data_IF_253954653384
#
_entry.id   IF_253954653384
#
_cell.length_a   1.000
_cell.length_b   1.000
_cell.length_c   1.000
_cell.angle_alpha   90.00
_cell.angle_beta   90.00
_cell.angle_gamma   90.00
#
_symmetry.space_group_name_H-M   'P 1'
#
loop_
_entity.id
_entity.type
_entity.pdbx_description
1 polymer ?
#
# COMPACT_ATOMS: atom_id res chain seq x y z
N UNK A 1 -65.08 -42.13 -24.73
CA UNK A 1 -63.72 -41.71 -24.04
C UNK A 1 -63.28 -40.75 -24.53
N UNK A 2 -62.72 -39.54 -24.10
CA UNK A 2 -62.00 -38.07 -24.49
C UNK A 2 -61.57 -37.47 -23.88
N UNK A 3 -59.97 -37.81 -24.40
CA UNK A 3 -58.26 -37.23 -23.71
C UNK A 3 -58.22 -36.26 -23.71
N UNK A 4 -57.99 -35.29 -22.87
CA UNK A 4 -57.67 -33.71 -22.74
C UNK A 4 -56.44 -33.86 -22.51
N UNK A 5 -55.77 -33.02 -23.20
CA UNK A 5 -54.28 -32.45 -23.54
C UNK A 5 -54.18 -31.34 -23.12
N UNK A 6 -53.42 -31.31 -21.43
CA UNK A 6 -53.12 -30.08 -21.43
C UNK A 6 -51.55 -29.79 -21.84
N UNK A 7 -51.88 -28.33 -22.08
CA UNK A 7 -50.41 -28.09 -22.89
C UNK A 7 -50.25 -26.81 -21.53
N UNK A 8 -49.01 -27.22 -20.75
CA UNK A 8 -48.39 -26.48 -19.75
C UNK A 8 -47.57 -25.91 -20.67
N UNK A 9 -47.68 -24.08 -20.42
CA UNK A 9 -46.99 -22.77 -20.81
C UNK A 9 -45.81 -22.78 -20.01
N UNK A 10 -44.69 -23.19 -19.77
CA UNK A 10 -43.32 -22.49 -19.20
C UNK A 10 -43.24 -21.41 -19.69
N UNK A 11 -43.24 -20.67 -18.53
CA UNK A 11 -42.83 -19.06 -18.77
C UNK A 11 -41.40 -19.31 -18.38
N UNK A 12 -40.69 -18.75 -19.44
CA UNK A 12 -39.47 -18.63 -18.96
C UNK A 12 -38.80 -16.84 -18.67
N UNK A 13 -38.81 -17.43 -17.27
CA UNK A 13 -38.02 -16.02 -16.87
C UNK A 13 -37.23 -15.40 -17.41
N UNK A 14 -36.60 -14.63 -18.38
CA UNK A 14 -35.53 -13.99 -18.71
C UNK A 14 -35.06 -13.05 -17.74
N UNK A 15 -34.24 -13.75 -16.64
CA UNK A 15 -33.65 -12.59 -15.77
C UNK A 15 -32.65 -11.91 -16.88
N UNK A 16 -32.79 -10.82 -17.33
CA UNK A 16 -31.89 -10.21 -17.77
C UNK A 16 -31.00 -9.56 -16.72
N UNK A 17 -29.91 -10.07 -16.24
CA UNK A 17 -28.95 -9.08 -15.39
C UNK A 17 -28.13 -8.54 -15.90
N UNK A 18 -28.18 -7.01 -16.15
CA UNK A 18 -27.48 -6.18 -16.23
C UNK A 18 -26.21 -6.48 -16.05
N UNK A 19 -25.35 -6.92 -17.00
CA UNK A 19 -24.19 -7.38 -17.11
C UNK A 19 -22.99 -6.23 -16.65
N UNK A 20 -22.90 -5.75 -15.43
CA UNK A 20 -22.02 -4.47 -14.94
C UNK A 20 -20.97 -4.98 -15.79
N UNK A 21 -20.23 -4.05 -16.91
CA UNK A 21 -18.85 -4.28 -17.52
C UNK A 21 -17.94 -4.45 -16.54
N UNK A 22 -17.34 -5.56 -16.33
CA UNK A 22 -16.17 -6.00 -15.73
C UNK A 22 -15.08 -5.40 -16.10
N UNK A 23 -14.11 -4.43 -15.24
CA UNK A 23 -13.20 -3.49 -14.88
C UNK A 23 -12.10 -4.61 -16.28
N UNK A 24 -11.01 -3.73 -16.51
CA UNK A 24 -9.81 -4.36 -16.79
C UNK A 24 -8.60 -3.59 -17.12
N UNK A 25 -7.67 -4.58 -16.88
CA UNK A 25 -6.29 -4.76 -16.99
C UNK A 25 -5.68 -4.06 -18.40
N UNK A 26 -5.04 -2.76 -18.61
CA UNK A 26 -4.22 -2.06 -19.55
C UNK A 26 -2.83 -1.89 -19.09
N UNK A 27 -1.86 -2.59 -19.90
CA UNK A 27 -0.24 -2.54 -19.98
C UNK A 27 0.15 -1.46 -20.46
N UNK A 28 1.00 -0.37 -19.84
CA UNK A 28 1.45 0.91 -20.15
C UNK A 28 2.97 0.85 -20.41
N UNK A 29 3.53 1.94 -20.64
CA UNK A 29 4.75 2.15 -20.62
C UNK A 29 5.68 1.34 -19.21
N UNK A 30 6.51 0.65 -19.73
CA UNK A 30 7.57 -0.13 -18.67
C UNK A 30 8.20 1.02 -17.84
N UNK A 31 8.13 0.32 -16.59
CA UNK A 31 8.64 0.92 -15.58
C UNK A 31 10.49 1.01 -15.84
N UNK A 32 11.56 2.31 -16.14
CA UNK A 32 12.49 2.52 -16.22
C UNK A 32 13.55 1.84 -15.17
N UNK A 33 13.36 1.46 -13.89
CA UNK A 33 14.17 0.87 -13.03
C UNK A 33 13.62 0.12 -12.40
N UNK A 34 13.40 -1.09 -12.42
CA UNK A 34 12.58 -1.99 -11.77
C UNK A 34 13.38 -2.53 -10.52
N UNK A 35 12.23 -2.18 -9.22
CA UNK A 35 12.87 -2.92 -7.87
C UNK A 35 11.38 -3.28 -7.10
N UNK A 36 11.88 -3.64 -6.03
CA UNK A 36 11.04 -3.74 -4.90
C UNK A 36 10.45 -2.77 -3.87
N UNK A 37 9.84 -2.84 -2.98
CA UNK A 37 9.39 -1.57 -1.93
C UNK A 37 9.25 -0.55 -2.03
N UNK A 38 8.79 -0.42 -3.42
CA UNK A 38 8.25 0.67 -4.37
C UNK A 38 6.69 1.44 -3.97
N UNK A 39 6.74 2.53 -3.30
CA UNK A 39 5.60 3.19 -3.00
C UNK A 39 5.21 4.57 -3.81
N UNK A 40 3.90 4.60 -4.17
CA UNK A 40 3.03 4.80 -5.39
C UNK A 40 2.24 5.78 -4.46
N UNK A 41 2.19 7.49 -5.41
CA UNK A 41 1.49 8.02 -4.96
C UNK A 41 0.88 9.06 -6.44
N UNK A 42 -0.31 9.16 -6.31
CA UNK A 42 -0.87 10.86 -6.88
C UNK A 42 -0.60 12.07 -6.58
N UNK A 43 -0.06 12.99 -7.56
CA UNK A 43 -0.38 14.13 -7.41
C UNK A 43 -0.18 15.20 -8.67
N UNK A 44 -1.32 15.97 -8.39
CA UNK A 44 -1.17 16.97 -9.95
C UNK A 44 -1.57 15.98 -11.45
N UNK A 45 -2.64 15.06 -10.98
CA UNK A 45 -3.13 14.11 -12.13
C UNK A 45 -1.67 13.64 -12.47
N UNK A 46 -0.78 13.52 -12.10
CA UNK A 46 0.53 11.83 -12.31
C UNK A 46 0.81 11.65 -11.06
N UNK A 47 1.36 10.50 -11.46
CA UNK A 47 2.08 9.08 -10.53
C UNK A 47 3.13 9.44 -10.20
N UNK A 48 3.71 9.63 -9.37
CA UNK A 48 4.84 9.21 -8.80
C UNK A 48 5.38 8.34 -7.90
N UNK A 49 6.45 7.49 -7.99
CA UNK A 49 6.89 6.13 -7.54
C UNK A 49 8.19 6.42 -6.58
N UNK A 50 8.12 5.92 -5.71
CA UNK A 50 9.37 6.53 -4.68
C UNK A 50 10.02 5.51 -3.80
N UNK A 51 11.21 5.19 -3.34
CA UNK A 51 12.08 4.25 -2.61
C UNK A 51 12.77 3.35 -3.63
N UNK A 52 12.51 1.93 -3.40
CA UNK A 52 13.03 1.03 -3.98
C UNK A 52 14.38 0.21 -3.08
N UNK A 53 14.59 -1.12 -3.18
CA UNK A 53 15.67 -1.64 -2.87
C UNK A 53 16.23 -2.41 -4.19
N UNK A 54 17.68 -2.72 -4.32
CA UNK A 54 18.14 -3.20 -4.93
C UNK A 54 18.98 -4.52 -4.31
N UNK A 55 19.69 -5.26 -5.08
CA UNK A 55 20.12 -6.17 -4.42
C UNK A 55 20.99 -6.06 -3.18
N UNK A 56 20.98 -6.86 -2.20
CA UNK A 56 21.90 -7.06 -1.10
C UNK A 56 20.85 -6.11 0.24
N UNK A 57 19.83 -5.72 0.01
CA UNK A 57 18.57 -4.84 0.90
C UNK A 57 19.40 -3.44 0.35
N UNK A 58 19.93 -3.30 -0.43
CA UNK A 58 20.30 -1.38 -0.36
C UNK A 58 19.12 -0.59 -0.93
N UNK A 59 18.92 0.40 -0.34
CA UNK A 59 18.28 1.68 -0.28
C UNK A 59 18.25 2.46 -1.59
N UNK A 60 17.37 2.32 -2.71
CA UNK A 60 17.85 2.98 -4.11
C UNK A 60 17.76 4.62 -3.73
N UNK A 61 16.41 4.85 -3.19
CA UNK A 61 16.02 5.99 -3.06
C UNK A 61 15.59 6.91 -4.42
N UNK A 62 15.25 6.14 -5.19
CA UNK A 62 14.85 6.45 -6.57
C UNK A 62 13.17 7.42 -6.40
N UNK A 63 13.28 8.27 -7.47
CA UNK A 63 11.91 9.46 -7.67
C UNK A 63 11.50 9.36 -9.19
N UNK A 64 10.67 8.66 -9.69
CA UNK A 64 10.00 8.79 -11.17
C UNK A 64 8.43 9.16 -10.91
N UNK A 65 8.29 10.27 -11.97
CA UNK A 65 7.08 10.64 -12.55
C UNK A 65 5.98 9.84 -13.40
N UNK A 66 5.49 9.48 -13.61
CA UNK A 66 4.44 9.00 -14.82
C UNK A 66 3.41 10.40 -15.07
N UNK A 67 3.78 10.37 -16.41
CA UNK A 67 2.74 11.31 -17.18
C UNK A 67 1.76 10.66 -17.54
N UNK A 68 0.13 10.19 -17.58
CA UNK A 68 -0.64 9.24 -18.19
C UNK A 68 -1.32 10.14 -19.49
N UNK A 69 -0.86 11.61 -19.25
CA UNK A 69 -1.43 12.17 -21.26
C UNK A 69 -0.21 11.51 -22.08
N UNK A 70 0.90 11.24 -21.76
CA UNK A 70 2.03 10.88 -22.73
C UNK A 70 2.43 9.42 -22.82
N UNK A 71 2.22 9.10 -21.82
CA UNK A 71 2.51 7.18 -21.13
C UNK A 71 3.97 6.99 -21.12
N UNK A 72 4.99 8.41 -20.58
CA UNK A 72 5.93 8.06 -20.47
C UNK A 72 6.29 8.41 -19.01
N UNK A 73 7.97 7.93 -18.27
CA UNK A 73 8.88 8.09 -16.97
C UNK A 73 9.41 9.21 -17.19
N UNK A 74 9.57 10.15 -16.60
CA UNK A 74 10.83 10.85 -16.23
C UNK A 74 11.15 11.10 -14.32
N UNK A 75 13.17 10.63 -14.38
CA UNK A 75 13.42 10.60 -13.31
C UNK A 75 13.67 11.67 -12.87
N UNK A 76 13.24 11.91 -11.69
CA UNK A 76 13.39 13.17 -10.38
C UNK A 76 14.84 13.10 -9.51
N UNK A 77 14.40 14.30 -8.86
CA UNK A 77 15.77 14.34 -7.76
C UNK A 77 15.63 13.28 -6.94
N UNK A 78 15.95 12.44 -6.52
CA UNK A 78 16.30 11.47 -5.56
C UNK A 78 15.90 11.98 -4.23
N UNK A 79 15.30 10.82 -3.53
CA UNK A 79 14.84 11.47 -1.44
C UNK A 79 16.31 11.99 -0.99
N UNK A 80 16.67 13.01 -0.25
CA UNK A 80 17.20 13.01 0.84
C UNK A 80 18.39 11.70 1.07
N UNK A 81 17.56 11.08 1.77
CA UNK A 81 18.23 9.84 2.11
C UNK A 81 18.01 8.74 1.89
N UNK A 82 18.83 7.91 0.80
CA UNK A 82 17.78 6.46 0.38
C UNK A 82 17.52 5.61 1.68
N UNK A 83 16.20 5.86 1.65
CA UNK A 83 15.70 4.83 2.65
C UNK A 83 14.11 3.90 1.92
N UNK A 84 13.86 2.74 2.52
CA UNK A 84 12.43 1.62 2.31
C UNK A 84 11.65 1.75 2.67
N UNK A 85 10.82 1.36 2.58
CA UNK A 85 9.35 1.27 3.24
C UNK A 85 9.01 2.45 3.78
N UNK A 86 9.15 3.30 3.36
CA UNK A 86 8.60 4.89 3.78
C UNK A 86 7.11 4.73 3.50
N UNK A 87 6.60 5.74 4.26
CA UNK A 87 4.90 5.65 3.93
C UNK A 87 4.70 7.23 3.41
N UNK A 88 3.79 7.42 2.42
CA UNK A 88 3.95 8.78 1.50
C UNK A 88 2.25 8.76 1.16
N UNK A 89 1.73 10.08 1.67
CA UNK A 89 0.76 10.71 1.66
C UNK A 89 0.60 12.03 0.38
N UNK A 90 -0.36 12.65 -0.09
CA UNK A 90 -0.51 13.45 -1.06
C UNK A 90 -1.23 14.55 0.12
N UNK A 91 -0.89 16.18 0.25
CA UNK A 91 -1.66 16.97 0.47
C UNK A 91 -1.17 18.16 -0.52
N UNK A 92 -2.13 19.08 -0.75
CA UNK A 92 -2.12 20.07 -1.82
C UNK A 92 -1.36 20.44 -2.99
N UNK A 93 -1.43 19.15 -3.74
CA UNK A 93 -0.11 19.02 -4.47
C UNK A 93 0.92 18.78 -4.11
N UNK A 94 1.22 18.55 -2.59
CA UNK A 94 2.96 18.12 -2.58
C UNK A 94 2.79 16.81 -2.07
N UNK A 95 3.71 15.84 -1.85
CA UNK A 95 4.00 14.54 -1.12
C UNK A 95 4.56 14.46 -0.01
N UNK A 96 4.43 14.05 0.66
CA UNK A 96 4.93 13.99 1.96
C UNK A 96 4.72 12.65 2.57
N UNK A 97 6.26 12.25 2.99
CA UNK A 97 6.73 10.95 3.50
C UNK A 97 7.64 10.78 4.52
N UNK A 98 7.37 9.72 5.55
CA UNK A 98 7.27 9.48 6.22
C UNK A 98 7.90 7.85 7.25
N UNK A 99 8.58 8.21 7.60
CA UNK A 99 9.98 7.33 8.48
C UNK A 99 10.22 6.23 7.41
N UNK A 100 10.37 5.07 7.37
CA UNK A 100 10.78 4.19 6.62
C UNK A 100 12.22 3.42 7.47
N UNK A 101 13.10 2.49 6.43
CA UNK A 101 14.10 1.72 6.82
C UNK A 101 15.68 2.53 6.43
N UNK A 102 16.59 2.22 7.00
CA UNK A 102 18.02 2.93 6.02
C UNK A 102 19.02 1.63 6.35
N UNK A 103 20.20 1.52 5.68
CA UNK A 103 21.26 0.58 5.97
C UNK A 103 21.69 0.88 7.13
N UNK A 104 22.46 0.14 8.27
CA UNK A 104 23.16 0.63 9.54
C UNK A 104 24.66 1.28 8.98
N UNK A 105 25.34 1.78 9.73
CA UNK A 105 26.42 2.58 8.89
C UNK A 105 27.39 1.58 9.18
N UNK A 106 27.68 0.21 9.52
CA UNK A 106 28.79 -0.15 10.28
C UNK A 106 27.91 -1.51 10.21
N UNK A 107 28.30 -2.74 10.00
CA UNK A 107 28.06 -4.37 10.12
C UNK A 107 27.59 -4.81 8.75
N UNK A 108 26.68 -5.82 9.46
CA UNK A 108 25.53 -6.98 8.31
C UNK A 108 24.68 -5.69 7.87
N UNK A 109 24.23 -6.14 7.27
CA UNK A 109 22.88 -5.52 6.22
C UNK A 109 21.67 -5.94 7.31
N UNK A 110 21.17 -4.71 7.61
CA UNK A 110 19.78 -4.75 8.84
C UNK A 110 19.19 -3.77 8.19
N UNK A 111 17.37 -3.29 8.93
CA UNK A 111 16.63 -2.60 8.98
C UNK A 111 16.65 -2.02 9.85
N UNK A 112 17.46 -0.50 10.02
CA UNK A 112 16.99 0.46 11.13
C UNK A 112 16.06 1.12 10.68
N UNK A 113 15.04 1.81 11.85
CA UNK A 113 13.71 2.45 11.50
C UNK A 113 14.37 3.85 11.51
N UNK A 114 13.75 4.69 11.03
CA UNK A 114 14.13 5.90 11.12
C UNK A 114 13.14 7.22 11.38
N UNK A 115 13.00 8.41 11.90
CA UNK A 115 12.22 9.20 12.33
C UNK A 115 11.97 10.33 11.12
N UNK A 116 12.79 10.34 9.84
CA UNK A 116 13.00 11.38 9.12
C UNK A 116 11.14 11.76 8.39
N UNK A 117 11.23 12.97 8.18
CA UNK A 117 10.07 13.47 7.64
C UNK A 117 10.11 14.68 6.71
N UNK A 118 9.59 14.54 5.41
CA UNK A 118 9.92 15.33 4.43
C UNK A 118 8.81 15.51 3.43
N UNK A 119 8.71 17.16 2.70
CA UNK A 119 7.62 16.98 1.93
C UNK A 119 8.67 17.46 0.34
N UNK A 120 8.33 16.75 -0.14
CA UNK A 120 8.28 16.70 -2.00
C UNK A 120 7.78 17.84 -2.43
N UNK A 121 8.23 18.87 -2.95
CA UNK A 121 7.39 19.66 -4.22
C UNK A 121 7.69 19.00 -5.66
N UNK A 122 6.76 18.45 -6.19
CA UNK A 122 6.53 17.90 -7.81
C UNK A 122 6.63 18.85 -8.41
N UNK A 123 6.52 20.00 -8.38
CA UNK A 123 6.69 20.97 -9.06
C UNK A 123 7.83 21.82 -9.40
N UNK A 124 8.26 21.79 -8.34
CA UNK A 124 9.76 22.53 -7.99
C UNK A 124 10.91 21.10 -8.23
N UNK A 125 10.52 20.19 -8.23
CA UNK A 125 11.37 18.56 -8.19
C UNK A 125 12.40 19.04 -6.78
N UNK A 126 11.86 19.28 -5.73
CA UNK A 126 12.64 19.48 -4.59
C UNK A 126 12.17 19.01 -3.24
N UNK A 127 12.95 18.60 -2.00
CA UNK A 127 12.86 18.57 -1.06
C UNK A 127 13.02 19.04 -0.15
N UNK A 128 12.33 18.65 1.02
CA UNK A 128 12.26 19.53 2.50
C UNK A 128 11.59 18.95 3.32
N UNK A 129 13.01 19.20 4.64
CA UNK A 129 12.61 18.56 5.89
C UNK A 129 12.01 19.31 6.27
N UNK A 130 10.94 18.26 7.61
CA UNK A 130 9.52 18.58 8.36
C UNK A 130 10.26 18.12 9.47
N UNK A 131 9.68 18.51 10.74
CA UNK A 131 9.54 17.65 11.88
C UNK A 131 9.27 16.46 12.29
N UNK A 132 10.30 15.40 12.88
CA UNK A 132 10.60 14.17 12.52
C UNK A 132 9.11 14.11 12.85
N UNK A 133 8.94 12.55 12.98
CA UNK A 133 8.33 11.66 13.59
C UNK A 133 8.80 11.17 14.74
N UNK A 134 7.81 11.66 16.34
CA UNK A 134 8.05 11.10 17.43
C UNK A 134 8.90 9.83 17.95
N UNK A 135 7.87 8.98 16.98
CA UNK A 135 8.15 7.14 16.93
C UNK A 135 9.21 7.00 15.58
N UNK A 136 10.00 6.36 15.97
CA UNK A 136 10.91 5.85 14.57
C UNK A 136 10.62 4.63 14.14
N UNK A 137 10.19 4.58 13.07
CA UNK A 137 9.18 3.30 12.58
C UNK A 137 9.55 3.01 11.17
N UNK A 138 9.41 1.93 10.69
CA UNK A 138 9.56 1.64 9.29
C UNK A 138 8.07 0.72 9.00
N UNK A 139 7.97 1.26 7.44
CA UNK A 139 6.79 0.17 7.27
C UNK A 139 5.34 0.15 7.91
N UNK A 140 5.28 1.84 7.89
CA UNK A 140 3.63 2.64 8.41
C UNK A 140 2.84 2.73 7.05
N UNK A 141 1.48 3.19 7.76
CA UNK A 141 0.81 3.94 6.36
C UNK A 141 0.85 5.08 6.76
N UNK A 142 0.30 6.05 5.94
CA UNK A 142 0.28 7.15 5.21
C UNK A 142 -0.96 7.87 4.76
N UNK A 143 -1.69 8.41 5.59
CA UNK A 143 -3.18 8.81 5.12
C UNK A 143 -3.28 10.45 5.18
N UNK A 144 -3.69 11.02 4.65
CA UNK A 144 -4.44 12.38 4.59
C UNK A 144 -6.08 12.47 4.67
N UNK A 145 -6.77 13.21 6.02
CA UNK A 145 -8.10 13.31 5.97
C UNK A 145 -8.00 14.89 6.35
N UNK A 146 -8.70 15.36 5.81
CA UNK A 146 -9.10 16.82 5.66
C UNK A 146 -7.75 17.61 5.95
N UNK A 147 -7.08 18.60 6.67
CA UNK A 147 -6.06 19.64 6.79
C UNK A 147 -4.87 18.68 7.38
N UNK A 148 -5.10 17.00 7.80
CA UNK A 148 -4.28 16.70 8.72
C UNK A 148 -3.57 15.27 8.16
N UNK A 149 -2.46 14.83 8.13
CA UNK A 149 -1.91 13.52 7.73
C UNK A 149 -1.93 12.48 9.07
N UNK A 150 -2.51 11.51 8.78
CA UNK A 150 -2.15 10.35 9.92
C UNK A 150 -1.08 9.46 9.49
N UNK A 151 -0.12 9.24 10.62
CA UNK A 151 0.89 7.84 10.04
C UNK A 151 0.44 6.97 11.02
N UNK A 152 0.73 5.72 10.67
CA UNK A 152 -0.23 4.60 11.28
C UNK A 152 0.96 3.23 11.20
N UNK A 153 0.98 2.70 12.26
CA UNK A 153 1.55 1.94 12.45
C UNK A 153 3.14 1.42 12.43
N UNK A 154 3.31 0.46 11.81
CA UNK A 154 4.31 0.17 11.32
C UNK A 154 5.94 -0.75 11.98
N UNK A 155 6.80 -0.63 12.08
CA UNK A 155 7.25 -1.71 12.89
C UNK A 155 8.82 -0.59 13.53
N UNK A 156 9.17 -1.01 14.68
CA UNK A 156 10.26 -0.83 15.53
C UNK A 156 11.40 -1.80 15.66
N UNK A 157 12.41 -1.26 16.36
CA UNK A 157 13.48 -2.42 17.10
C UNK A 157 12.92 -1.63 18.82
N UNK A 158 13.91 -3.04 19.72
CA UNK A 158 13.98 -2.65 20.49
C UNK A 158 15.14 -1.20 21.29
N UNK A 159 15.48 -0.68 22.06
CA UNK A 159 16.22 0.19 22.63
C UNK A 159 17.56 -0.83 22.77
N UNK A 160 17.56 -2.15 23.01
CA UNK A 160 18.98 -2.94 22.93
C UNK A 160 19.47 -3.22 21.91
N UNK A 161 18.17 -3.11 20.58
CA UNK A 161 18.73 -4.19 19.15
C UNK A 161 19.29 -2.68 18.07
N UNK A 162 18.82 -1.59 18.29
CA UNK A 162 19.48 -0.37 18.00
C UNK A 162 20.49 -0.88 16.54
N UNK A 163 21.85 -1.71 17.26
CA UNK A 163 22.63 -2.26 15.69
C UNK A 163 22.22 -3.83 15.52
N UNK A 164 21.10 -3.33 14.77
CA UNK A 164 20.18 -4.90 14.12
C UNK A 164 21.15 -5.82 13.38
N UNK A 165 21.08 -6.75 13.58
CA UNK A 165 21.51 -8.41 12.53
C UNK A 165 20.12 -8.22 11.88
N UNK A 166 20.28 -8.23 10.42
CA UNK A 166 18.88 -9.10 9.72
C UNK A 166 18.06 -10.08 10.29
N UNK A 167 18.40 -10.65 11.16
CA UNK A 167 17.74 -12.47 11.58
C UNK A 167 17.33 -11.61 12.95
N UNK A 168 16.76 -10.42 13.59
CA UNK A 168 16.54 -9.74 14.15
C UNK A 168 15.25 -9.54 14.64
N UNK A 169 13.95 -9.70 15.39
CA UNK A 169 12.63 -9.30 15.18
C UNK A 169 12.91 -7.33 14.94
N UNK A 170 11.90 -6.93 14.37
CA UNK A 170 10.94 -5.95 14.05
C UNK A 170 9.37 -6.09 14.71
N UNK A 171 9.10 -4.83 15.94
CA UNK A 171 8.34 -5.31 16.79
C UNK A 171 6.97 -4.35 15.82
N UNK A 172 5.79 -5.08 15.49
CA UNK A 172 4.77 -4.20 15.54
C UNK A 172 3.98 -3.12 16.38
N UNK A 173 4.10 -2.12 16.39
CA UNK A 173 3.27 -0.93 16.78
C UNK A 173 1.73 -0.85 16.23
N UNK A 174 0.96 0.02 16.80
CA UNK A 174 -0.36 0.52 16.58
C UNK A 174 -0.04 2.14 16.79
N UNK A 175 0.80 2.71 17.14
CA UNK A 175 0.74 3.76 17.06
C UNK A 175 0.45 4.85 16.24
N UNK A 176 -0.32 6.01 16.33
CA UNK A 176 -1.17 6.89 15.27
C UNK A 176 -0.66 8.09 15.83
N UNK A 177 0.60 8.36 14.75
CA UNK A 177 0.62 9.94 15.36
C UNK A 177 -0.15 11.11 14.26
N UNK A 178 -0.85 12.01 14.39
CA UNK A 178 -1.33 13.10 13.44
C UNK A 178 -0.31 14.06 13.33
N UNK A 179 -0.05 14.67 12.25
CA UNK A 179 0.68 15.70 11.57
C UNK A 179 -0.11 16.91 10.87
N UNK A 180 0.15 18.13 11.69
CA UNK A 180 -0.23 19.64 11.15
C UNK A 180 0.64 20.33 10.27
N UNK A 181 0.32 19.86 9.15
CA UNK A 181 1.11 20.63 8.30
C UNK A 181 1.70 21.95 7.97
N UNK A 182 0.42 22.90 9.27
CA UNK A 182 0.28 24.17 9.05
C UNK A 182 1.14 24.74 10.13
N UNK A 183 1.43 24.02 11.21
CA UNK A 183 2.14 24.30 12.00
C UNK A 183 3.70 23.50 12.20
N UNK A 184 3.77 22.13 11.43
CA UNK A 184 5.04 21.49 10.88
C UNK A 184 4.74 20.94 12.69
N UNK A 185 4.06 20.29 13.33
CA UNK A 185 4.02 19.12 14.49
C UNK A 185 3.28 18.58 14.64
N UNK A 186 3.69 17.34 15.45
CA UNK A 186 3.16 15.73 15.86
C UNK A 186 2.10 15.85 16.93
N UNK A 187 0.72 15.34 17.38
CA UNK A 187 0.13 14.95 18.22
C UNK A 187 0.11 13.62 17.91
N UNK A 188 0.13 12.71 18.90
CA UNK A 188 -0.06 11.27 19.41
C UNK A 188 -1.82 10.75 19.18
N UNK A 189 -2.36 9.71 18.70
CA UNK A 189 -3.81 9.61 19.17
C UNK A 189 -3.91 8.24 19.08
N UNK A 190 -5.24 7.85 19.60
CA UNK A 190 -5.63 6.78 19.75
C UNK A 190 -4.85 5.36 19.16
N UNK A 191 -4.18 4.48 19.59
CA UNK A 191 -3.53 3.81 18.70
C UNK A 191 -4.47 2.25 18.44
N UNK A 192 -3.72 2.23 17.33
CA UNK A 192 -4.98 1.10 16.47
C UNK A 192 -4.47 -0.28 17.33
N UNK A 193 -6.13 -0.75 17.85
CA UNK A 193 -5.90 -2.27 18.10
C UNK A 193 -5.58 -3.14 17.89
N UNK A 194 -4.82 -3.62 16.72
CA UNK A 194 -3.88 -4.27 16.26
C UNK A 194 -2.94 -4.07 15.73
N UNK A 195 -1.72 -3.99 16.32
CA UNK A 195 -0.67 -3.71 16.09
C UNK A 195 0.50 -4.12 14.75
N UNK A 196 0.31 -3.78 13.13
CA UNK A 196 0.93 -4.04 12.41
C UNK A 196 1.41 -2.93 11.51
N UNK A 197 2.21 -3.89 10.52
CA UNK A 197 3.15 -3.06 9.39
C UNK A 197 2.85 -3.82 7.73
N UNK A 198 3.56 -2.99 6.90
CA UNK A 198 3.11 -3.49 5.76
C UNK A 198 2.03 -3.86 5.45
N UNK A 199 0.72 -3.17 5.85
CA UNK A 199 -0.50 -3.37 5.38
C UNK A 199 -1.06 -2.19 4.43
N UNK A 200 -2.46 -2.23 3.76
CA UNK A 200 -2.29 -0.98 3.10
C UNK A 200 -3.50 -0.06 3.75
N UNK A 201 -3.95 1.08 3.65
CA UNK A 201 -4.82 1.82 3.52
C UNK A 201 -5.47 2.83 2.62
N UNK A 202 -6.38 3.45 3.12
CA UNK A 202 -7.21 4.23 2.27
C UNK A 202 -7.93 5.28 3.26
N UNK A 203 -8.23 6.44 2.46
CA UNK A 203 -9.42 7.10 3.22
C UNK A 203 -10.35 7.83 2.62
N UNK A 204 -11.93 7.33 2.97
CA UNK A 204 -13.23 7.38 2.41
C UNK A 204 -13.95 7.95 3.51
N UNK A 205 -14.69 8.92 3.14
CA UNK A 205 -15.96 9.56 3.83
C UNK A 205 -14.90 10.15 5.48
N UNK A 206 -14.03 10.89 5.31
CA UNK A 206 -12.99 11.21 6.31
C UNK A 206 -12.73 10.37 7.29
N UNK A 207 -12.57 8.85 7.10
CA UNK A 207 -12.37 7.60 7.88
C UNK A 207 -11.21 6.88 6.99
N UNK A 208 -10.19 6.93 8.31
CA UNK A 208 -9.05 5.56 7.37
C UNK A 208 -9.42 4.07 7.83
N UNK A 209 -9.08 4.10 6.49
CA UNK A 209 -8.90 2.06 7.02
C UNK A 209 -8.12 1.59 6.47
N UNK A 210 -7.04 0.84 7.75
CA UNK A 210 -6.08 -0.16 7.69
C UNK A 210 -6.02 -1.67 7.49
N UNK A 211 -5.71 -2.11 6.35
CA UNK A 211 -6.61 -3.03 5.94
C UNK A 211 -5.26 -4.16 5.49
N UNK A 212 -4.83 -5.63 5.95
CA UNK A 212 -4.11 -6.63 6.21
C UNK A 212 -2.78 -6.05 7.00
N UNK A 213 -1.79 -6.82 6.34
CA UNK A 213 -0.51 -6.67 6.62
C UNK A 213 0.38 -7.94 7.87
N UNK A 214 0.95 -7.59 8.46
CA UNK A 214 1.93 -8.28 9.47
C UNK A 214 1.67 -8.15 10.42
N UNK A 215 0.87 -9.14 11.43
CA UNK A 215 1.04 -8.90 13.17
C UNK A 215 2.38 -9.69 13.89
N UNK A 216 2.21 -8.95 14.73
CA UNK A 216 3.39 -9.18 16.07
C UNK A 216 5.05 -9.17 15.64
N UNK A 217 5.98 -10.34 15.69
CA UNK A 217 7.34 -9.86 15.65
C UNK A 217 7.74 -10.25 13.93
N UNK A 218 8.63 -9.56 13.82
CA UNK A 218 9.07 -9.07 11.75
C UNK A 218 9.89 -9.45 12.14
N UNK A 219 10.56 -10.42 10.90
CA UNK A 219 11.83 -10.73 10.83
C UNK A 219 12.39 -10.41 8.80
N UNK A 220 13.14 -10.02 8.92
CA UNK A 220 13.48 -9.78 7.45
C UNK A 220 13.50 -10.48 6.56
N UNK A 221 14.30 -11.93 7.25
CA UNK A 221 14.33 -13.28 6.20
C UNK A 221 13.38 -14.25 7.05
N UNK A 222 12.83 -13.89 7.77
CA UNK A 222 11.80 -15.20 8.39
C UNK A 222 10.40 -15.06 7.90
N UNK A 223 9.89 -16.33 8.50
CA UNK A 223 8.02 -16.18 8.10
C UNK A 223 7.47 -14.80 9.28
N UNK A 224 6.44 -14.15 8.39
CA UNK A 224 6.07 -13.86 8.84
C UNK A 224 4.19 -14.29 9.51
N UNK A 225 3.34 -13.53 10.00
CA UNK A 225 2.07 -13.87 10.42
C UNK A 225 0.98 -12.42 9.83
N UNK A 226 0.85 -12.68 8.44
CA UNK A 226 0.08 -11.85 7.86
C UNK A 226 -1.46 -12.05 8.27
N UNK A 227 -2.36 -11.12 8.20
CA UNK A 227 -3.46 -10.76 8.55
C UNK A 227 -4.90 -10.45 7.93
N UNK A 228 -5.69 -10.82 7.70
CA UNK A 228 -7.30 -10.24 7.14
C UNK A 228 -7.79 -9.13 7.58
N UNK A 229 -7.33 -8.33 8.96
CA UNK A 229 -7.74 -7.74 9.79
C UNK A 229 -7.93 -6.34 9.01
N UNK A 230 -9.28 -5.74 9.25
CA UNK A 230 -9.59 -4.49 7.93
C UNK A 230 -9.98 -3.54 9.90
N UNK A 231 -9.07 -2.56 10.21
CA UNK A 231 -9.47 -1.26 10.87
C UNK A 231 -10.03 -0.07 10.60
N UNK A 232 -11.22 0.53 10.93
CA UNK A 232 -11.07 2.15 10.69
C UNK A 232 -11.20 2.90 11.69
N UNK A 233 -10.27 4.03 11.33
CA UNK A 233 -10.43 5.18 12.40
C UNK A 233 -11.17 6.24 11.83
N UNK A 234 -11.78 6.85 13.29
CA UNK A 234 -12.76 8.24 12.69
C UNK A 234 -11.43 9.05 13.65
N UNK A 235 -10.85 10.23 12.84
CA UNK A 235 -10.59 10.65 13.53
C UNK A 235 -10.99 11.92 14.01
N UNK A 236 -12.85 12.25 14.09
CA UNK A 236 -12.99 13.30 14.68
C UNK A 236 -13.44 12.95 16.23
N UNK A 237 -13.72 11.43 16.24
CA UNK A 237 -13.95 10.55 17.63
C UNK A 237 -12.75 9.95 18.52
N UNK A 238 -11.21 9.95 17.66
CA UNK A 238 -10.51 9.33 18.12
C UNK A 238 -10.69 7.83 18.46
N UNK A 239 -11.34 7.14 17.46
CA UNK A 239 -11.93 5.68 18.26
C UNK A 239 -11.37 5.01 16.67
N UNK A 240 -11.37 3.41 17.11
CA UNK A 240 -11.30 2.11 16.15
C UNK A 240 -12.44 1.96 16.19
N UNK A 241 -12.76 1.03 15.14
CA UNK A 241 -13.82 0.00 14.66
C UNK A 241 -13.19 -1.24 13.75
N UNK A 242 -13.81 -2.14 14.15
CA UNK A 242 -13.40 -3.29 13.04
C UNK A 242 -14.84 -3.38 12.10
N UNK A 243 -13.57 -3.64 11.10
CA UNK A 243 -14.65 -4.21 9.54
C UNK A 243 -14.48 -5.70 8.58
N UNK A 244 -15.04 -5.46 7.66
CA UNK A 244 -15.63 -7.03 6.98
C UNK A 244 -14.09 -7.30 6.63
N UNK A 245 -13.69 -8.81 7.11
CA UNK A 245 -12.19 -8.85 6.79
C UNK A 245 -11.50 -9.06 5.37
N UNK A 246 -10.89 -8.70 4.98
CA UNK A 246 -10.00 -8.70 3.77
C UNK A 246 -10.29 -10.30 3.27
N UNK A 247 -10.88 -10.80 2.08
CA UNK A 247 -11.17 -11.85 1.66
C UNK A 247 -9.69 -12.74 1.70
N UNK A 248 -8.37 -12.11 0.95
CA UNK A 248 -7.38 -13.13 1.03
C UNK A 248 -6.16 -12.27 1.99
N UNK A 249 -5.45 -12.43 2.97
CA UNK A 249 -4.87 -12.48 4.23
C UNK A 249 -3.46 -12.36 3.27
N UNK A 250 -2.95 -11.08 3.74
CA UNK A 250 -1.69 -10.40 2.86
C UNK A 250 -0.70 -9.77 3.40
N UNK A 251 0.16 -9.08 2.83
CA UNK A 251 0.83 -7.60 2.91
C UNK A 251 1.51 -7.53 2.04
N UNK A 252 2.42 -6.02 1.89
CA UNK A 252 3.17 -5.85 1.16
C UNK A 252 2.56 -5.76 -0.56
N UNK A 253 1.19 -4.86 -0.58
CA UNK A 253 0.47 -4.50 -1.00
C UNK A 253 0.15 -3.11 -1.72
N UNK A 254 -0.15 -3.07 -3.03
CA UNK A 254 -0.41 -1.92 -3.01
C UNK A 254 -2.06 -1.16 -3.12
N UNK A 255 -2.38 -0.15 -2.67
CA UNK A 255 -3.87 0.33 -2.51
C UNK A 255 -4.04 1.33 -3.56
N UNK A 256 -5.20 1.76 -3.49
CA UNK A 256 -5.81 2.81 -4.03
C UNK A 256 -7.50 3.22 -4.03
N UNK A 257 -7.71 4.33 -3.90
CA UNK A 257 -9.41 5.12 -3.54
C UNK A 257 -9.82 5.15 -5.13
N UNK A 258 -10.69 4.73 -4.94
CA UNK A 258 -11.33 5.74 -6.40
C UNK A 258 -13.38 5.46 -6.06
N UNK A 259 -13.83 6.61 -6.24
CA UNK A 259 -15.29 6.50 -5.77
C UNK A 259 -15.70 5.87 -4.89
N UNK A 260 -15.11 6.30 -4.05
CA UNK A 260 -15.07 5.85 -2.35
C UNK A 260 -15.42 4.51 -2.13
N UNK A 261 -14.59 3.68 -2.54
CA UNK A 261 -13.95 2.37 -2.40
C UNK A 261 -12.40 2.14 -2.60
N UNK A 262 -11.96 1.13 -1.58
CA UNK A 262 -10.63 1.00 -1.55
C UNK A 262 -10.33 -0.20 -2.08
N UNK A 263 -9.13 -0.13 -3.22
CA UNK A 263 -8.75 -1.08 -3.94
C UNK A 263 -7.54 -1.84 -3.68
N UNK A 264 -7.06 -3.18 -2.99
CA UNK A 264 -6.23 -3.77 -2.84
C UNK A 264 -5.57 -4.81 -3.69
N UNK A 265 -4.28 -4.72 -4.28
CA UNK A 265 -4.16 -5.72 -5.60
C UNK A 265 -2.48 -5.75 -4.91
N UNK A 266 -1.93 -7.33 -5.16
CA UNK A 266 -0.68 -7.37 -5.01
C UNK A 266 -0.39 -8.30 -3.44
N UNK A 267 0.85 -8.14 -3.37
CA UNK A 267 1.21 -8.58 -1.98
C UNK A 267 1.76 -10.09 -1.83
N UNK A 268 2.10 -10.39 -0.79
CA UNK A 268 2.61 -11.59 -0.52
C UNK A 268 1.96 -12.20 0.97
N UNK A 269 2.37 -13.93 1.05
CA UNK A 269 2.32 -14.32 2.26
C UNK A 269 3.48 -15.14 2.50
N UNK A 270 4.00 -15.06 3.47
CA UNK A 270 5.27 -15.46 4.13
C UNK A 270 4.92 -16.23 5.03
N UNK A 271 5.02 -17.69 5.45
CA UNK A 271 4.99 -18.37 7.01
C UNK A 271 5.91 -19.49 6.49
N UNK A 272 6.27 -20.28 7.33
CA UNK A 272 6.82 -21.72 7.55
C UNK A 272 6.35 -22.48 6.40
N UNK A 273 5.61 -22.77 5.80
CA UNK A 273 4.28 -23.83 5.23
C UNK A 273 4.45 -23.06 3.97
N UNK A 274 4.36 -21.97 3.52
CA UNK A 274 3.75 -21.30 2.35
C UNK A 274 4.66 -19.88 1.99
N UNK A 275 4.79 -19.68 0.57
CA UNK A 275 5.91 -18.59 0.20
C UNK A 275 4.94 -18.29 -1.25
N UNK A 276 4.16 -17.38 -1.21
CA UNK A 276 3.22 -16.90 -2.73
C UNK A 276 3.07 -15.19 -2.65
N UNK A 277 3.29 -14.55 -4.04
CA UNK A 277 3.13 -13.57 -4.32
C UNK A 277 2.02 -13.41 -4.57
N UNK A 278 0.98 -12.55 -4.79
CA UNK A 278 -0.32 -12.53 -5.15
C UNK A 278 -0.75 -11.66 -6.14
N UNK A 279 -1.67 -11.92 -7.21
CA UNK A 279 -2.29 -10.98 -8.24
C UNK A 279 -3.84 -10.81 -7.84
N UNK A 280 -4.78 -11.31 -7.11
CA UNK A 280 -5.83 -10.92 -5.78
C UNK A 280 -5.96 -9.25 -6.29
N UNK A 281 -7.16 -8.92 -7.36
CA UNK A 281 -7.84 -7.86 -6.62
C UNK A 281 -9.12 -7.68 -5.87
N UNK A 282 -9.10 -6.94 -5.27
CA UNK A 282 -10.45 -6.80 -4.09
C UNK A 282 -10.92 -5.50 -3.84
N UNK A 283 -11.92 -5.36 -3.59
CA UNK A 283 -12.55 -3.64 -3.63
C UNK A 283 -13.08 -3.62 -2.54
N UNK A 284 -12.95 -2.83 -1.22
CA UNK A 284 -13.54 -2.79 -0.35
C UNK A 284 -15.02 -1.54 -0.40
N UNK A 285 -15.98 -1.56 -0.30
CA UNK A 285 -17.00 -0.75 -0.21
C UNK A 285 -17.06 -0.27 1.46
N UNK A 286 -16.78 0.58 1.87
CA UNK A 286 -17.15 0.83 3.38
C UNK A 286 -18.26 0.99 3.76
N UNK A 287 -19.43 1.90 2.74
CA UNK A 287 -20.93 2.13 2.59
C UNK A 287 -21.76 0.65 3.42
N UNK A 288 -21.09 -0.15 2.83
CA UNK A 288 -21.54 -1.16 2.92
C UNK A 288 -21.14 -2.91 4.02
N UNK A 289 -19.53 -2.17 4.01
CA UNK A 289 -18.73 -3.29 4.89
C UNK A 289 -18.67 -4.35 4.30
N UNK A 290 -18.39 -4.33 2.85
CA UNK A 290 -18.50 -5.62 2.05
C UNK A 290 -17.37 -5.90 1.13
N UNK A 291 -16.93 -6.95 0.70
CA UNK A 291 -15.77 -7.39 -0.44
C UNK A 291 -16.13 -7.59 -1.66
N UNK A 292 -15.40 -6.80 -2.84
CA UNK A 292 -16.25 -7.60 -4.16
C UNK A 292 -14.63 -7.86 -4.19
N UNK A 293 -14.56 -8.98 -5.26
CA UNK A 293 -13.56 -9.92 -5.98
C UNK A 293 -13.37 -9.33 -7.58
N UNK A 294 -12.67 -8.90 -8.29
CA UNK A 294 -12.40 -8.36 -9.28
C UNK A 294 -11.48 -8.91 -10.41
N UNK A 295 -11.58 -8.71 -11.54
CA UNK A 295 -10.48 -9.56 -12.38
C UNK A 295 -8.84 -8.99 -11.86
N UNK A 296 -8.09 -10.15 -11.64
CA UNK A 296 -7.18 -10.22 -10.80
C UNK A 296 -5.96 -9.88 -12.12
N UNK A 297 -4.69 -9.20 -11.42
CA UNK A 297 -3.63 -8.33 -11.81
C UNK A 297 -2.82 -9.62 -12.58
N UNK A 298 -2.27 -8.99 -14.27
CA UNK A 298 -1.65 -10.01 -15.35
C UNK A 298 -0.62 -10.73 -14.43
N UNK A 299 0.24 -10.39 -13.30
CA UNK A 299 1.35 -10.63 -12.94
C UNK A 299 1.38 -10.35 -11.51
N UNK A 300 1.45 -11.54 -10.58
CA UNK A 300 1.61 -11.78 -9.03
C UNK A 300 2.91 -10.85 -8.59
N UNK A 301 2.65 -9.88 -7.65
CA UNK A 301 3.96 -9.45 -6.95
C UNK A 301 3.72 -8.84 -6.27
N UNK A 302 4.80 -8.55 -5.00
CA UNK A 302 4.78 -7.59 -3.94
C UNK A 302 5.62 -6.31 -3.83
N UNK A 303 5.69 -5.80 -3.13
CA UNK A 303 6.50 -4.78 -2.77
C UNK A 303 6.56 -3.58 -4.02
N UNK A 304 5.21 -3.77 -4.48
CA UNK A 304 4.54 -2.46 -5.62
C UNK A 304 4.22 -1.01 -5.62
N UNK A 305 4.61 -0.26 -6.41
CA UNK A 305 3.93 1.04 -6.06
C UNK A 305 2.50 1.03 -7.01
N UNK A 306 1.64 1.58 -6.21
CA UNK A 306 0.15 1.82 -6.85
C UNK A 306 -0.47 3.03 -6.16
N UNK A 307 -1.12 3.66 -6.74
CA UNK A 307 -1.92 4.75 -6.77
C UNK A 307 -3.05 5.23 -7.66
N UNK A 308 -4.30 5.70 -7.55
CA UNK A 308 -5.36 6.11 -8.50
C UNK A 308 -5.07 7.47 -9.05
N UNK A 309 -4.81 7.40 -10.58
CA UNK A 309 -4.44 8.74 -11.37
C UNK A 309 -6.11 8.28 -12.45
N UNK A 310 -6.66 9.91 -12.33
CA UNK A 310 -7.91 9.83 -12.65
C UNK A 310 -8.80 8.85 -12.31
N UNK A 311 -8.61 7.78 -13.93
CA UNK A 311 -9.88 6.40 -13.38
C UNK A 311 -9.16 5.47 -13.60
N UNK A 312 -7.63 5.27 -13.09
CA UNK A 312 -6.90 4.27 -13.37
C UNK A 312 -6.53 3.91 -12.10
N UNK A 313 -5.96 2.97 -11.39
CA UNK A 313 -5.32 2.19 -10.45
C UNK A 313 -4.34 1.59 -11.16
N UNK A 314 -3.28 2.89 -10.87
CA UNK A 314 -1.71 2.43 -11.68
C UNK A 314 -1.17 1.14 -10.28
N UNK A 315 -0.17 0.09 -11.16
CA UNK A 315 0.49 -1.03 -10.50
C UNK A 315 2.17 -1.21 -11.07
N UNK A 316 2.95 -0.73 -10.38
CA UNK A 316 3.98 -0.96 -11.45
C UNK A 316 5.43 -1.40 -10.46
N UNK A 317 5.92 -2.16 -10.87
CA UNK A 317 7.11 -2.66 -10.80
C UNK A 317 6.83 -3.53 -9.87
N UNK A 318 8.03 -3.93 -8.60
CA UNK A 318 7.60 -5.41 -7.11
C UNK A 318 8.73 -6.37 -7.68
N UNK A 319 8.46 -7.23 -6.99
CA UNK A 319 8.97 -8.58 -6.89
C UNK A 319 8.10 -9.46 -7.00
N UNK A 320 8.29 -10.21 -8.11
CA UNK A 320 7.70 -11.87 -8.73
C UNK A 320 7.49 -12.74 -7.51
N UNK A 321 8.82 -12.91 -6.80
CA UNK A 321 9.13 -13.70 -6.02
C UNK A 321 8.58 -13.16 -4.34
N UNK A 322 8.51 -13.90 -3.55
CA UNK A 322 8.11 -13.38 -1.83
C UNK A 322 9.48 -13.59 -1.38
N UNK A 323 9.59 -12.26 -0.54
CA UNK A 323 10.92 -11.97 -0.06
C UNK A 323 11.62 -12.84 0.73
N UNK A 324 10.93 -13.93 1.11
CA UNK A 324 11.49 -15.19 1.89
C UNK A 324 12.30 -16.33 0.72
N UNK A 325 11.97 -16.43 -0.04
CA UNK A 325 12.30 -17.22 -1.12
C UNK A 325 14.18 -16.83 -1.04
N UNK A 326 14.36 -15.99 -1.08
CA UNK A 326 15.90 -15.26 -1.04
C UNK A 326 16.23 -15.06 -2.29
N UNK A 327 15.17 -15.50 -3.25
CA UNK A 327 15.17 -15.15 -4.71
C UNK A 327 14.83 -13.79 -5.16
N UNK A 328 15.55 -12.96 -6.22
CA UNK A 328 14.53 -11.98 -6.76
C UNK A 328 13.69 -11.54 -7.67
N UNK A 329 13.36 -11.14 -8.29
CA UNK A 329 12.71 -11.07 -10.02
C UNK A 329 11.64 -10.04 -10.19
N UNK A 330 12.57 -8.72 -9.78
CA UNK A 330 12.00 -7.59 -10.00
C UNK A 330 11.28 -7.06 -11.46
N UNK A 331 9.93 -7.19 -11.86
CA UNK A 331 9.13 -6.63 -13.06
C UNK A 331 9.43 -5.47 -13.28
N UNK A 332 9.51 -5.15 -14.54
CA UNK A 332 9.05 -3.52 -15.69
C UNK A 332 7.64 -3.14 -15.53
N UNK A 333 6.71 -4.23 -15.31
CA UNK A 333 5.21 -3.98 -15.42
C UNK A 333 4.48 -2.72 -14.96
N UNK A 334 3.96 -2.02 -15.57
CA UNK A 334 3.32 -0.65 -14.91
C UNK A 334 1.76 -1.33 -15.94
N UNK A 335 1.19 -1.70 -15.06
CA UNK A 335 -0.42 -2.35 -15.43
C UNK A 335 -1.14 -1.56 -14.85
N UNK A 336 -2.57 -1.25 -15.45
CA UNK A 336 -3.40 -0.11 -15.18
C UNK A 336 -4.82 -1.21 -14.98
N UNK A 337 -5.78 -0.88 -13.79
CA UNK A 337 -7.17 -1.52 -13.75
C UNK A 337 -7.81 0.09 -14.02
N UNK A 338 -8.94 -0.49 -15.15
CA UNK A 338 -10.11 0.42 -15.81
C UNK A 338 -11.11 -0.03 -14.90
N UNK A 339 -11.75 0.21 -13.65
CA UNK A 339 -12.64 -0.30 -12.91
C UNK A 339 -14.09 -0.03 -14.08
N UNK A 340 -14.94 -1.04 -14.13
CA UNK A 340 -16.13 -1.03 -15.03
C UNK A 340 -17.05 -0.06 -14.51
N UNK A 341 -18.04 0.25 -15.05
CA UNK A 341 -19.37 1.35 -14.63
C UNK A 341 -20.19 0.71 -14.18
#
# INVERSE_FOLDING_TARGET
MKTIFRIAFLLGVICCGAAFAQGRWVKLAAFPEPAEELLGVAANGKLYVFCGVAPGWKPIGMVYEYDPGTDRWTKKNPMPLPSHHVSFTEYKGKIYAFGGFVLPQSGPAAWVPIDNAWEYDPAQDTWRALAPLPTRRGSPVAVTVGDRMYVIGGAVTGPKEAAVHPARPHFSVGTVEEYDPASNAWRSRTAMPTPRNHAAAGAVNNKVYVIGGRVGGVFITGPSSNTDIVEEYDPAADAWAFRAKMPTPRSAMAAGVYEGRIYITGGEYQDARMMATFRALEAYDPARNAWSVLPSMPTSRHGLAGAVVGKRLHMVSGDVQSALSGAHSYTEAHDAYEPGK
#
